data_IF_001022539365
#
_entry.id   IF_001022539365
#
_cell.length_a   1.000
_cell.length_b   1.000
_cell.length_c   1.000
_cell.angle_alpha   90.00
_cell.angle_beta   90.00
_cell.angle_gamma   90.00
#
_symmetry.space_group_name_H-M   'P 1'
#
loop_
_entity.id
_entity.type
_entity.pdbx_description
1 polymer ?
#
# COMPACT_ATOMS: atom_id res chain seq x y z
N UNK A 1 0.74 12.87 19.69
CA UNK A 1 0.85 14.46 18.73
C UNK A 1 0.68 14.44 17.41
N UNK A 2 -0.52 15.06 17.22
CA UNK A 2 -0.86 14.58 15.52
C UNK A 2 -0.46 15.75 14.70
N UNK A 3 0.84 15.20 14.29
CA UNK A 3 1.51 16.66 13.03
C UNK A 3 0.42 16.57 11.88
N UNK A 4 -0.20 17.61 12.09
CA UNK A 4 -1.36 18.28 10.90
C UNK A 4 -0.14 18.40 9.92
N UNK A 5 -0.82 17.17 8.78
CA UNK A 5 -0.46 17.50 7.38
C UNK A 5 -0.48 18.98 6.97
N UNK A 6 0.38 19.58 6.55
CA UNK A 6 0.34 21.21 5.69
C UNK A 6 0.33 20.78 4.98
N UNK A 7 -0.94 20.82 4.10
CA UNK A 7 -1.35 21.16 2.62
C UNK A 7 -0.41 22.78 2.17
N UNK A 8 0.71 22.70 1.26
CA UNK A 8 1.64 23.81 0.95
C UNK A 8 0.60 24.76 -0.85
N UNK A 9 0.61 23.42 -1.48
CA UNK A 9 -0.24 24.16 -2.49
C UNK A 9 -1.47 23.29 -2.99
N UNK A 10 -2.52 23.45 -3.40
CA UNK A 10 -3.46 22.91 -4.43
C UNK A 10 -3.70 22.74 -6.09
N UNK A 11 -3.65 22.35 -6.57
CA UNK A 11 -3.75 22.18 -7.69
C UNK A 11 -5.11 22.57 -8.32
N UNK A 12 -5.91 22.91 -9.13
CA UNK A 12 -7.50 22.97 -9.73
C UNK A 12 -7.33 22.65 -11.05
N UNK A 13 -8.35 22.16 -11.01
CA UNK A 13 -9.70 21.96 -12.72
C UNK A 13 -8.21 21.06 -13.70
N UNK A 14 -7.12 19.86 -13.18
CA UNK A 14 -6.21 19.30 -14.01
C UNK A 14 -7.34 18.49 -14.60
N UNK A 15 -7.43 18.44 -15.97
CA UNK A 15 -7.75 17.66 -16.85
C UNK A 15 -7.38 15.79 -16.72
N UNK A 16 -7.93 15.32 -16.12
CA UNK A 16 -7.61 13.72 -16.00
C UNK A 16 -8.67 12.96 -17.32
N UNK A 17 -7.72 12.41 -17.92
CA UNK A 17 -8.39 11.14 -18.65
C UNK A 17 -8.24 9.52 -18.83
N UNK A 18 -9.55 9.15 -18.38
CA UNK A 18 -9.99 7.70 -17.60
C UNK A 18 -11.07 7.24 -18.99
N UNK A 19 -10.40 6.27 -19.62
CA UNK A 19 -11.32 5.96 -20.62
C UNK A 19 -11.07 6.77 -21.74
N UNK A 20 -12.29 7.26 -22.42
CA UNK A 20 -12.81 8.15 -23.39
C UNK A 20 -13.23 9.34 -22.49
N UNK A 21 -13.17 9.45 -21.36
CA UNK A 21 -13.81 10.60 -20.28
C UNK A 21 -12.70 11.27 -19.79
N UNK A 22 -12.78 12.73 -19.72
CA UNK A 22 -11.97 14.03 -19.52
C UNK A 22 -12.66 14.35 -18.03
N UNK A 23 -12.38 14.30 -17.01
CA UNK A 23 -12.93 14.82 -15.71
C UNK A 23 -12.25 15.69 -15.02
N UNK A 24 -12.45 16.79 -14.52
CA UNK A 24 -11.57 18.03 -14.19
C UNK A 24 -11.31 17.10 -12.35
N UNK A 25 -10.21 17.11 -11.76
CA UNK A 25 -10.23 17.08 -10.69
C UNK A 25 -8.66 17.77 -9.92
N UNK A 26 -8.82 18.21 -8.68
CA UNK A 26 -8.05 19.18 -8.08
C UNK A 26 -6.78 17.88 -7.25
N UNK A 27 -5.64 18.06 -7.43
CA UNK A 27 -4.76 17.79 -6.61
C UNK A 27 -3.96 18.45 -5.76
N UNK A 28 -3.96 17.04 -4.61
CA UNK A 28 -3.04 17.79 -3.37
C UNK A 28 -1.96 17.14 -3.35
N UNK A 29 -0.69 17.80 -3.54
CA UNK A 29 1.05 17.23 -3.23
C UNK A 29 1.06 16.99 -2.22
N UNK A 30 1.12 15.64 -2.04
CA UNK A 30 1.53 14.31 -1.07
C UNK A 30 3.38 14.52 -0.72
N UNK A 31 4.07 14.98 0.34
CA UNK A 31 4.99 15.14 0.33
C UNK A 31 5.58 13.16 0.39
N UNK A 32 6.74 12.69 -0.03
CA UNK A 32 7.44 11.33 0.10
C UNK A 32 7.21 10.77 1.36
N UNK A 33 7.73 12.03 2.15
CA UNK A 33 7.67 11.26 3.56
C UNK A 33 6.31 10.62 4.06
N UNK A 34 5.35 11.85 3.84
CA UNK A 34 3.80 11.61 4.64
C UNK A 34 3.66 10.29 3.91
N UNK A 35 3.83 10.14 2.39
CA UNK A 35 3.55 8.72 1.67
C UNK A 35 3.94 7.66 2.47
N UNK A 36 4.98 7.61 2.95
CA UNK A 36 6.14 6.48 3.51
C UNK A 36 5.14 5.87 4.86
N UNK A 37 4.65 7.45 6.00
CA UNK A 37 3.85 6.85 7.11
C UNK A 37 2.66 6.36 6.50
N UNK A 38 2.17 6.90 5.57
CA UNK A 38 0.48 5.71 5.20
C UNK A 38 0.59 4.96 4.54
N UNK A 39 1.68 4.33 4.13
CA UNK A 39 2.03 2.61 3.86
C UNK A 39 2.91 2.28 5.57
N UNK A 40 3.00 2.34 6.21
CA UNK A 40 3.09 1.75 7.16
C UNK A 40 2.48 1.52 8.49
N UNK A 41 1.47 2.33 8.14
CA UNK A 41 -0.13 2.43 8.46
C UNK A 41 -1.40 1.06 7.99
N UNK A 42 -0.56 0.94 6.89
CA UNK A 42 -1.63 -0.30 6.05
C UNK A 42 -1.51 -1.64 6.90
N UNK A 43 -2.71 -2.34 7.42
CA UNK A 43 -2.65 -3.12 8.24
C UNK A 43 -2.36 -4.75 6.98
N UNK A 44 -1.81 -4.67 5.82
CA UNK A 44 -1.22 -5.59 5.67
C UNK A 44 0.25 -5.38 4.77
N UNK A 45 0.80 -4.45 5.16
CA UNK A 45 2.54 -3.88 4.44
C UNK A 45 3.00 -4.23 5.77
N UNK A 46 3.69 -4.90 6.18
CA UNK A 46 4.63 -5.43 7.21
C UNK A 46 5.36 -3.89 7.27
N UNK A 47 5.71 -2.56 7.90
CA UNK A 47 6.75 -2.28 8.39
C UNK A 47 7.99 -2.70 8.22
N UNK A 48 9.07 -1.87 7.11
CA UNK A 48 10.60 -1.94 7.73
C UNK A 48 11.11 -2.35 9.08
N UNK A 49 10.60 -3.62 9.41
CA UNK A 49 10.98 -3.73 10.40
C UNK A 49 11.79 -4.23 10.94
N UNK A 50 12.96 -3.36 11.77
CA UNK A 50 14.29 -3.74 12.40
C UNK A 50 14.83 -4.56 13.30
N UNK A 51 12.95 -5.54 13.94
CA UNK A 51 13.40 -6.76 14.08
C UNK A 51 13.35 -7.77 13.29
N UNK A 52 13.95 -9.23 13.76
CA UNK A 52 13.53 -10.17 12.57
C UNK A 52 12.55 -11.19 13.67
N UNK A 53 11.38 -11.63 13.35
CA UNK A 53 10.54 -12.24 13.50
C UNK A 53 11.04 -13.81 13.34
N UNK A 54 10.53 -14.39 14.59
CA UNK A 54 10.78 -15.59 14.90
C UNK A 54 9.89 -16.59 14.34
N UNK A 55 8.91 -17.73 13.98
CA UNK A 55 8.02 -18.48 14.17
C UNK A 55 8.41 -19.57 14.89
N UNK A 56 7.89 -19.32 16.21
CA UNK A 56 7.60 -20.92 16.64
C UNK A 56 7.44 -22.22 15.98
N UNK A 57 8.12 -22.99 15.86
CA UNK A 57 6.83 -24.19 15.47
C UNK A 57 6.38 -25.00 17.02
N UNK A 58 5.41 -25.73 16.97
CA UNK A 58 4.73 -26.49 17.95
C UNK A 58 6.25 -28.08 17.76
N UNK A 59 6.63 -28.62 18.78
CA UNK A 59 7.75 -29.68 18.69
C UNK A 59 6.93 -30.69 17.76
N UNK A 60 7.92 -31.39 16.44
CA UNK A 60 7.53 -32.40 16.06
C UNK A 60 6.35 -31.68 14.77
N UNK A 61 6.54 -31.09 14.37
CA UNK A 61 5.81 -30.36 13.32
C UNK A 61 6.81 -30.05 12.34
N UNK A 62 6.31 -30.59 11.10
CA UNK A 62 6.59 -31.16 9.64
C UNK A 62 6.57 -29.86 8.42
N UNK A 63 7.36 -29.69 7.53
CA UNK A 63 7.14 -28.95 6.18
C UNK A 63 5.75 -29.43 5.77
N UNK A 64 4.97 -28.47 5.67
CA UNK A 64 3.42 -29.29 4.53
C UNK A 64 3.87 -28.58 3.23
N UNK A 65 3.91 -29.05 2.02
CA UNK A 65 4.00 -29.24 0.88
C UNK A 65 2.45 -29.03 0.04
N UNK A 66 2.08 -28.33 -0.59
CA UNK A 66 0.65 -28.42 -1.47
C UNK A 66 0.86 -27.88 -2.74
N UNK A 67 0.46 -28.45 -3.79
CA UNK A 67 0.16 -27.83 -5.31
C UNK A 67 -0.62 -26.59 -5.34
N UNK A 68 -0.16 -25.43 -6.00
CA UNK A 68 -0.86 -24.23 -6.03
C UNK A 68 -2.04 -25.07 -6.37
N UNK A 69 -3.18 -24.30 -6.24
CA UNK A 69 -4.84 -23.99 -7.19
C UNK A 69 -4.36 -23.75 -8.43
N UNK A 70 -4.96 -24.40 -9.39
CA UNK A 70 -5.36 -23.65 -11.21
C UNK A 70 -6.14 -22.96 -10.90
N UNK A 71 -5.64 -21.29 -11.14
CA UNK A 71 -6.01 -20.42 -11.87
C UNK A 71 -6.81 -20.30 -13.15
N UNK A 72 -7.68 -20.01 -13.08
CA UNK A 72 -8.54 -19.78 -14.79
C UNK A 72 -7.51 -19.03 -15.19
N UNK A 73 -7.48 -18.99 -16.77
CA UNK A 73 -6.54 -18.11 -17.39
C UNK A 73 -7.04 -16.34 -17.22
N UNK A 74 -6.24 -15.73 -17.21
CA UNK A 74 -6.87 -14.01 -17.33
C UNK A 74 -7.10 -14.09 -18.75
N UNK A 75 -8.48 -13.97 -19.33
CA UNK A 75 -9.11 -13.49 -20.81
C UNK A 75 -7.81 -12.55 -21.71
#
# INVERSE_FOLDING_TARGET
MQDSVRITHVYRNLPLQFDDKIRAINALPLDMYEFDIILDELPGIPPVREVEFNIELIPGSKPIFKAPYRMAPIE
#
